data_IF_122848135425
#
_entry.id   IF_122848135425
#
_cell.length_a   1.000
_cell.length_b   1.000
_cell.length_c   1.000
_cell.angle_alpha   90.00
_cell.angle_beta   90.00
_cell.angle_gamma   90.00
#
_symmetry.space_group_name_H-M   'P 1'
#
loop_
_entity.id
_entity.type
_entity.pdbx_description
1 polymer ?
#
# COMPACT_ATOMS: atom_id res chain seq x y z
N UNK A 1 3.05 -18.18 -6.79
CA UNK A 1 2.41 -17.51 -6.13
C UNK A 1 1.18 -17.64 -6.56
N UNK A 2 -0.16 -17.69 -5.62
CA UNK A 2 -1.31 -17.84 -5.30
C UNK A 2 -1.61 -16.78 -5.08
N UNK A 3 -2.92 -16.71 -6.15
CA UNK A 3 -4.13 -15.58 -6.18
C UNK A 3 -5.23 -15.89 -5.72
N UNK A 4 -5.45 -14.81 -4.63
CA UNK A 4 -7.00 -14.80 -4.18
C UNK A 4 -7.52 -13.59 -4.18
N UNK A 5 -8.89 -13.56 -4.78
CA UNK A 5 -9.80 -12.63 -4.84
C UNK A 5 -10.42 -12.14 -3.21
N UNK A 6 -10.10 -10.77 -3.59
CA UNK A 6 -10.87 -10.43 -2.72
C UNK A 6 -12.12 -9.22 -2.91
N UNK A 7 -13.37 -9.65 -1.93
CA UNK A 7 -14.33 -8.97 -2.33
C UNK A 7 -14.46 -7.76 -1.15
N UNK A 8 -14.70 -6.59 -0.99
CA UNK A 8 -14.90 -5.25 -0.52
C UNK A 8 -15.92 -4.70 -1.09
N UNK A 9 -17.28 -5.18 -1.45
CA UNK A 9 -17.80 -4.63 -2.14
C UNK A 9 -18.98 -4.33 -0.44
N UNK A 10 -19.47 -3.01 -1.12
CA UNK A 10 -20.25 -2.06 0.31
C UNK A 10 -22.10 -1.51 0.08
N UNK A 11 -22.08 -3.02 -1.50
CA UNK A 11 -23.60 -2.56 -1.92
C UNK A 11 -24.31 -3.55 -1.35
N UNK A 12 -25.26 -4.11 -1.24
CA UNK A 12 -26.59 -5.05 -0.33
C UNK A 12 -26.03 -6.41 -1.30
N UNK A 13 -25.32 -6.55 -2.62
CA UNK A 13 -25.19 -7.63 -3.38
C UNK A 13 -23.97 -8.16 -2.83
N UNK A 14 -24.54 -9.37 -2.35
CA UNK A 14 -23.11 -10.22 -2.23
C UNK A 14 -22.72 -11.26 -3.13
N UNK A 15 -21.29 -11.37 -3.50
CA UNK A 15 -20.64 -12.15 -4.65
C UNK A 15 -20.53 -13.56 -3.67
N UNK A 16 -20.55 -14.82 -3.95
CA UNK A 16 -20.18 -15.92 -3.22
C UNK A 16 -19.34 -16.68 -3.42
N UNK A 17 -18.85 -16.46 -4.92
CA UNK A 17 -17.76 -17.41 -5.30
C UNK A 17 -17.30 -16.71 -6.88
N UNK A 18 -15.81 -16.31 -7.35
CA UNK A 18 -15.37 -16.48 -9.05
C UNK A 18 -14.64 -17.19 -9.12
N UNK A 19 -15.45 -17.80 -9.93
CA UNK A 19 -14.42 -18.75 -11.17
C UNK A 19 -13.27 -18.78 -10.98
N UNK A 20 -12.43 -20.54 -11.31
CA UNK A 20 -11.10 -20.38 -10.97
C UNK A 20 -9.77 -19.27 -10.40
N UNK A 21 -10.75 -18.88 -8.95
CA UNK A 21 -10.00 -18.32 -7.82
C UNK A 21 -10.20 -18.61 -6.67
N UNK A 22 -9.51 -18.80 -5.52
CA UNK A 22 -9.37 -18.23 -4.43
C UNK A 22 -10.21 -17.17 -3.96
N UNK A 23 -11.56 -17.41 -3.09
CA UNK A 23 -12.34 -16.34 -3.17
C UNK A 23 -12.49 -15.98 -1.73
N UNK A 24 -12.19 -14.63 -1.74
CA UNK A 24 -12.67 -13.97 -0.07
C UNK A 24 -13.69 -13.46 0.05
N UNK A 25 -15.24 -13.83 0.65
CA UNK A 25 -16.03 -12.71 0.65
C UNK A 25 -16.07 -11.44 1.27
N UNK A 26 -16.79 -10.64 1.30
CA UNK A 26 -17.09 -9.31 2.07
C UNK A 26 -17.31 -9.58 3.41
N UNK A 27 -17.79 -10.61 3.84
CA UNK A 27 -18.17 -10.98 5.03
C UNK A 27 -17.09 -11.17 6.15
N UNK A 28 -16.13 -11.91 5.35
CA UNK A 28 -14.81 -12.80 5.77
C UNK A 28 -13.81 -11.55 6.58
N UNK A 29 -14.06 -10.41 5.25
CA UNK A 29 -13.25 -9.03 5.53
C UNK A 29 -13.77 -8.50 6.55
N UNK A 30 -15.50 -8.28 6.69
CA UNK A 30 -15.64 -7.54 7.80
C UNK A 30 -15.22 -7.84 9.06
N UNK A 31 -15.46 -9.38 9.18
CA UNK A 31 -15.55 -10.31 10.41
C UNK A 31 -13.62 -10.18 10.96
N UNK A 32 -13.14 -9.75 10.37
CA UNK A 32 -11.62 -9.44 10.77
C UNK A 32 -11.50 -8.14 11.76
N UNK A 33 -12.46 -7.20 11.21
CA UNK A 33 -12.47 -6.08 12.36
C UNK A 33 -13.22 -6.11 13.36
N UNK A 34 -14.04 -6.85 13.69
CA UNK A 34 -14.84 -6.95 14.39
C UNK A 34 -15.00 -8.56 15.95
N UNK A 35 -13.90 -9.00 15.68
CA UNK A 35 -13.75 -10.12 16.57
C UNK A 35 -14.15 -10.76 17.03
N UNK A 36 -15.50 -11.08 16.57
CA UNK A 36 -16.65 -11.92 16.95
C UNK A 36 -17.36 -12.42 16.04
N UNK A 37 -17.80 -14.25 16.10
CA UNK A 37 -18.65 -14.48 15.09
C UNK A 37 -20.19 -14.20 15.42
N UNK A 38 -20.42 -13.82 16.42
CA UNK A 38 -21.97 -12.78 16.80
C UNK A 38 -21.31 -11.64 16.44
N UNK A 39 -20.98 -10.77 15.70
CA UNK A 39 -20.61 -9.45 15.55
C UNK A 39 -21.27 -9.11 13.76
N UNK A 40 -22.26 -7.79 14.32
CA UNK A 40 -23.25 -8.03 12.83
C UNK A 40 -22.06 -7.13 12.10
N UNK A 41 -22.26 -8.04 10.71
CA UNK A 41 -21.82 -7.82 9.25
C UNK A 41 -22.12 -6.89 8.68
N UNK A 42 -23.08 -6.09 9.54
CA UNK A 42 -24.06 -4.99 8.66
C UNK A 42 -23.48 -3.62 8.64
N UNK A 43 -23.48 -3.37 7.36
CA UNK A 43 -23.01 -2.06 6.73
C UNK A 43 -23.86 -0.86 6.78
N UNK A 44 -23.81 0.52 7.08
CA UNK A 44 -24.63 1.49 7.05
C UNK A 44 -24.84 2.03 6.00
N UNK A 45 -25.94 2.20 5.83
CA UNK A 45 -26.50 2.84 4.50
C UNK A 45 -25.86 4.18 3.75
N UNK A 46 -25.31 4.99 4.76
CA UNK A 46 -24.58 5.71 3.94
C UNK A 46 -23.19 5.84 3.59
N UNK A 47 -22.69 5.60 2.21
CA UNK A 47 -22.23 4.93 1.28
C UNK A 47 -20.44 5.78 1.68
N UNK A 48 -20.23 6.88 2.15
CA UNK A 48 -18.58 7.20 3.09
C UNK A 48 -18.67 6.35 4.17
N UNK A 49 -19.78 5.76 5.74
CA UNK A 49 -19.57 5.33 6.05
C UNK A 49 -19.29 4.05 5.99
N UNK A 50 -20.07 3.18 5.00
CA UNK A 50 -19.41 2.11 4.31
C UNK A 50 -18.21 1.78 4.13
N UNK A 51 -17.88 2.65 3.46
CA UNK A 51 -16.40 2.68 2.51
C UNK A 51 -15.30 2.96 3.74
N UNK A 52 -15.72 3.59 4.53
CA UNK A 52 -14.67 3.81 6.43
C UNK A 52 -14.91 2.26 7.08
N UNK A 53 -15.77 1.77 7.12
CA UNK A 53 -16.10 0.57 8.00
C UNK A 53 -15.20 -0.64 7.07
N UNK A 54 -15.33 -0.81 6.09
CA UNK A 54 -14.89 -1.72 5.05
C UNK A 54 -13.23 -1.26 5.05
N UNK A 55 -12.74 -0.36 4.68
CA UNK A 55 -11.41 0.27 4.41
C UNK A 55 -10.30 -0.48 5.69
N UNK A 56 -11.11 -0.33 6.93
CA UNK A 56 -10.44 -0.69 8.48
C UNK A 56 -10.65 -2.17 8.33
N UNK A 57 -11.61 -2.72 7.77
CA UNK A 57 -11.86 -4.34 7.55
C UNK A 57 -10.46 -4.63 6.92
N UNK A 58 -10.85 -4.44 5.57
CA UNK A 58 -9.29 -4.47 4.44
C UNK A 58 -7.96 -4.15 5.42
N UNK A 59 -7.69 -3.36 5.65
CA UNK A 59 -6.42 -3.04 7.07
C UNK A 59 -6.13 -3.82 7.89
N UNK A 60 -7.31 -4.58 8.69
CA UNK A 60 -7.23 -6.04 9.64
C UNK A 60 -7.08 -6.92 8.67
N UNK A 61 -7.36 -7.23 7.59
CA UNK A 61 -6.96 -8.55 6.53
C UNK A 61 -6.01 -8.60 5.84
N UNK A 62 -5.40 -7.47 5.63
CA UNK A 62 -4.02 -7.51 4.85
C UNK A 62 -3.25 -7.47 6.22
N UNK A 63 -3.56 -6.81 7.23
CA UNK A 63 -2.16 -6.97 8.55
C UNK A 63 -2.02 -8.46 8.60
N UNK A 64 -3.02 -9.41 9.05
CA UNK A 64 -3.39 -10.66 9.49
C UNK A 64 -2.50 -11.46 7.97
N UNK A 65 -3.16 -11.30 7.02
CA UNK A 65 -2.34 -12.27 6.15
C UNK A 65 -0.87 -11.34 5.78
N UNK A 66 -0.31 -10.72 6.03
CA UNK A 66 0.92 -10.11 6.39
C UNK A 66 2.19 -10.65 7.59
N UNK A 67 1.34 -10.71 8.64
CA UNK A 67 2.01 -11.52 9.98
C UNK A 67 1.50 -12.73 10.17
N UNK A 68 0.71 -13.37 9.03
CA UNK A 68 0.93 -15.03 8.99
C UNK A 68 2.12 -15.41 8.01
N UNK A 69 2.78 -13.93 7.06
CA UNK A 69 3.69 -14.49 6.33
C UNK A 69 2.80 -14.81 4.98
N UNK A 70 1.72 -15.10 4.72
CA UNK A 70 1.59 -15.47 3.37
C UNK A 70 0.94 -14.19 1.88
N UNK A 71 0.91 -12.97 2.83
CA UNK A 71 1.11 -12.01 1.71
C UNK A 71 2.38 -11.39 0.82
N UNK A 72 1.77 -11.70 -0.83
CA UNK A 72 3.25 -11.45 -1.41
C UNK A 72 3.13 -9.92 -1.45
N UNK A 73 1.78 -9.41 -2.42
CA UNK A 73 1.71 -8.27 -2.47
C UNK A 73 -0.22 -8.08 -3.04
N UNK A 74 -0.17 -6.50 -2.95
CA UNK A 74 -1.56 -6.68 -3.36
C UNK A 74 -1.43 -5.57 -4.58
N UNK A 75 -3.10 -6.24 -5.49
CA UNK A 75 -3.20 -5.19 -6.66
C UNK A 75 -4.58 -4.94 -6.38
N UNK A 76 -5.25 -3.59 -6.39
CA UNK A 76 -6.72 -3.04 -6.63
C UNK A 76 -7.33 -2.71 -7.55
N UNK A 77 -8.18 -2.09 -7.83
CA UNK A 77 -8.93 -1.12 -8.72
C UNK A 77 -10.31 -0.62 -8.63
N UNK A 78 -9.95 0.93 -8.68
CA UNK A 78 -11.07 1.78 -8.28
C UNK A 78 -11.63 2.92 -8.95
N UNK A 79 -12.75 3.29 -8.83
CA UNK A 79 -13.10 5.01 -9.16
C UNK A 79 -12.22 5.82 -7.23
N UNK A 80 -13.16 7.04 -7.31
CA UNK A 80 -12.98 7.70 -6.35
C UNK A 80 -13.02 7.22 -5.02
N UNK A 81 -14.15 6.73 -5.01
CA UNK A 81 -14.80 5.78 -4.07
C UNK A 81 -13.89 4.77 -3.73
N UNK A 82 -13.82 3.85 -4.58
CA UNK A 82 -12.54 2.60 -4.75
C UNK A 82 -11.35 2.74 -3.97
N UNK A 83 -10.91 4.00 -4.45
CA UNK A 83 -9.33 4.13 -4.83
C UNK A 83 -9.76 5.00 -2.72
N UNK A 84 -10.59 5.64 -2.41
CA UNK A 84 -10.39 6.23 -0.80
C UNK A 84 -10.52 4.47 -0.02
N UNK A 85 -11.14 3.62 -0.77
CA UNK A 85 -11.30 2.56 0.00
C UNK A 85 -10.35 1.67 0.35
N UNK A 86 -9.48 1.38 -0.85
CA UNK A 86 -8.23 0.46 -0.80
C UNK A 86 -7.52 1.54 -0.35
N UNK A 87 -6.97 2.68 -0.74
CA UNK A 87 -4.91 3.08 -0.67
C UNK A 87 -4.95 3.27 1.53
N UNK A 88 -6.06 3.60 1.90
CA UNK A 88 -5.57 3.53 3.13
C UNK A 88 -4.99 2.55 4.26
N UNK A 89 -5.63 0.94 3.67
CA UNK A 89 -5.34 -0.04 4.51
C UNK A 89 -3.99 -0.46 3.25
N UNK A 90 -3.79 -0.54 2.27
CA UNK A 90 -2.57 -0.65 1.55
C UNK A 90 -1.54 0.44 1.90
N UNK A 91 -1.57 1.65 2.14
CA UNK A 91 -0.14 2.72 2.77
C UNK A 91 0.19 1.81 4.22
N UNK A 92 -1.00 0.78 4.82
CA UNK A 92 -0.40 0.34 6.24
C UNK A 92 0.63 -1.14 6.12
N UNK A 93 0.59 -1.07 5.51
CA UNK A 93 1.70 -2.58 4.39
C UNK A 93 2.92 -1.87 4.61
N UNK A 94 3.99 -2.55 5.40
CA UNK A 94 5.49 -2.18 5.32
C UNK A 94 6.23 -2.24 3.66
N UNK A 95 6.75 -1.08 3.85
CA UNK A 95 7.66 -0.23 2.71
C UNK A 95 8.09 -1.38 2.14
N UNK A 96 8.37 -1.72 0.64
CA UNK A 96 8.87 -2.75 -0.23
C UNK A 96 7.59 -4.42 -0.41
N UNK A 97 6.57 -4.01 0.64
CA UNK A 97 5.48 -4.95 -0.42
C UNK A 97 4.69 -4.69 -1.45
N UNK A 98 4.96 -5.14 -2.43
CA UNK A 98 4.45 -4.73 -3.61
C UNK A 98 2.61 -4.43 -3.88
N UNK A 99 2.43 -3.37 -3.54
CA UNK A 99 1.52 -2.21 -3.42
C UNK A 99 0.68 -1.44 -4.96
N UNK A 100 0.21 -1.97 -5.39
CA UNK A 100 -0.47 -1.53 -6.55
C UNK A 100 -2.00 -0.99 -6.78
N UNK A 101 -2.89 0.07 -7.31
CA UNK A 101 -3.79 0.51 -7.35
C UNK A 101 -4.31 1.09 -8.66
N UNK A 102 -4.81 0.67 -9.73
CA UNK A 102 -5.46 1.34 -10.90
C UNK A 102 -6.68 2.31 -10.47
N UNK A 103 -6.42 3.20 -10.48
CA UNK A 103 -7.39 4.47 -10.40
C UNK A 103 -7.59 4.90 -11.25
N UNK A 104 -9.23 5.99 -11.44
CA UNK A 104 -9.42 6.78 -12.12
C UNK A 104 -9.38 8.31 -11.71
N UNK A 105 -8.45 8.34 -10.20
CA UNK A 105 -8.36 9.47 -9.38
C UNK A 105 -6.63 9.68 -9.71
N UNK A 106 -6.11 8.68 -10.04
CA UNK A 106 -4.30 8.70 -10.33
C UNK A 106 -3.53 10.23 -10.60
N UNK A 107 -4.51 10.70 -11.84
CA UNK A 107 -4.05 12.05 -12.10
C UNK A 107 -4.66 13.32 -11.57
N UNK A 108 -3.94 13.60 -10.26
CA UNK A 108 -4.74 14.60 -9.29
C UNK A 108 -4.11 14.92 -8.44
N UNK A 109 -4.83 15.41 -6.74
CA UNK A 109 -4.50 15.39 -5.57
C UNK A 109 -4.21 13.91 -4.70
N UNK A 110 -3.36 13.24 -5.37
CA UNK A 110 -2.93 11.97 -4.07
C UNK A 110 -2.26 11.55 -3.18
N UNK A 111 -1.76 12.95 -2.64
CA UNK A 111 -1.29 12.89 -1.68
C UNK A 111 -2.40 12.12 -0.36
N UNK A 112 -3.38 12.12 -0.49
CA UNK A 112 -4.24 11.19 0.10
C UNK A 112 -4.39 10.10 0.52
N UNK A 113 -4.42 9.56 -1.07
CA UNK A 113 -4.21 8.31 -1.61
C UNK A 113 -2.61 7.34 -1.30
N UNK A 114 -1.47 8.17 -1.25
CA UNK A 114 -0.24 7.50 -0.94
C UNK A 114 0.29 7.91 0.18
N UNK A 115 0.55 9.13 0.87
CA UNK A 115 0.79 9.26 2.09
C UNK A 115 2.29 9.44 1.72
N UNK A 116 2.80 9.11 2.53
CA UNK A 116 4.65 8.78 2.51
C UNK A 116 4.81 7.01 2.29
N UNK A 117 3.93 6.34 1.96
CA UNK A 117 4.37 4.97 1.56
C UNK A 117 4.92 4.48 -0.08
N UNK A 118 5.18 3.38 -0.41
CA UNK A 118 5.52 3.15 -1.91
C UNK A 118 3.98 3.07 -2.56
N UNK A 119 2.98 3.33 -2.40
CA UNK A 119 1.72 2.59 -3.23
C UNK A 119 2.06 3.55 -4.12
N UNK A 120 1.87 2.71 -5.35
CA UNK A 120 1.88 2.83 -6.89
C UNK A 120 0.01 3.36 -7.38
N UNK A 121 -0.02 4.42 -7.57
CA UNK A 121 -1.24 4.50 -8.58
C UNK A 121 -1.16 4.63 -10.47
N UNK A 122 -1.56 3.23 -11.01
CA UNK A 122 -1.54 3.47 -11.82
C UNK A 122 -2.91 4.42 -12.62
N UNK A 123 -2.96 5.33 -13.75
CA UNK A 123 -3.70 5.65 -14.12
C UNK A 123 -5.34 5.07 -14.77
N UNK A 124 -6.52 4.96 -14.48
CA UNK A 124 -6.94 3.81 -14.99
C UNK A 124 -7.47 4.57 -17.01
N UNK A 125 -7.10 5.64 -17.06
CA UNK A 125 -7.27 6.32 -18.11
C UNK A 125 -8.82 6.73 -19.33
N UNK A 126 -9.60 5.51 -18.77
CA UNK A 126 -10.88 5.68 -18.63
C UNK A 126 -11.43 5.35 -17.88
N UNK A 127 -12.93 5.78 -16.97
CA UNK A 127 -13.50 5.13 -16.15
C UNK A 127 -13.57 3.44 -16.14
N UNK A 128 -13.80 3.15 -14.68
CA UNK A 128 -13.92 1.99 -14.58
C UNK A 128 -15.23 1.21 -14.93
N UNK A 129 -15.94 1.13 -16.04
CA UNK A 129 -16.86 0.89 -16.33
C UNK A 129 -17.15 -0.21 -17.12
N UNK A 130 -16.86 -1.56 -16.69
CA UNK A 130 -16.44 -2.78 -17.75
C UNK A 130 -15.28 -2.77 -18.59
N UNK A 131 -15.29 -3.53 -19.41
CA UNK A 131 -14.05 -3.88 -20.21
C UNK A 131 -14.36 -3.14 -21.63
N UNK A 132 -13.33 -2.67 -21.94
CA UNK A 132 -13.53 -1.74 -23.40
C UNK A 132 -11.92 -1.93 -24.11
N UNK A 133 -11.43 -1.52 -24.90
CA UNK A 133 -10.14 -1.91 -26.05
C UNK A 133 -9.12 -1.17 -24.71
N UNK A 134 -9.66 0.04 -24.52
CA UNK A 134 -8.71 0.78 -23.50
C UNK A 134 -8.55 0.28 -21.83
N UNK A 135 -9.52 -0.03 -21.38
CA UNK A 135 -9.31 -0.54 -20.12
C UNK A 135 -8.63 -2.12 -20.19
N UNK A 136 -8.75 -3.00 -21.36
CA UNK A 136 -7.88 -4.00 -21.49
C UNK A 136 -6.54 -3.70 -21.36
N UNK A 137 -5.91 -2.93 -22.14
CA UNK A 137 -4.31 -2.60 -22.44
C UNK A 137 -4.34 -2.31 -20.46
N UNK A 138 -4.76 -1.52 -20.25
CA UNK A 138 -4.35 -0.70 -18.52
C UNK A 138 -4.31 -1.78 -17.66
N UNK A 139 -5.67 -2.35 -17.99
CA UNK A 139 -5.22 -3.72 -16.67
C UNK A 139 -4.59 -4.74 -16.46
N UNK A 140 -3.99 -5.12 -18.18
CA UNK A 140 -3.23 -5.75 -18.62
C UNK A 140 -1.73 -5.59 -18.23
N UNK A 141 -1.40 -4.37 -18.47
CA UNK A 141 -0.39 -3.72 -17.61
C UNK A 141 -0.14 -3.54 -16.48
N UNK A 142 -1.38 -3.30 -15.79
CA UNK A 142 -1.03 -3.28 -14.19
C UNK A 142 -0.82 -4.53 -13.59
N UNK A 143 -1.36 -5.84 -14.09
CA UNK A 143 -1.32 -7.16 -14.26
C UNK A 143 -0.35 -7.52 -13.84
N UNK A 144 0.98 -6.98 -15.17
CA UNK A 144 1.90 -7.47 -15.67
C UNK A 144 3.16 -6.65 -14.37
N UNK A 145 2.46 -5.17 -14.08
CA UNK A 145 3.85 -4.71 -13.45
C UNK A 145 3.73 -5.18 -12.16
N UNK A 146 2.06 -5.40 -11.62
CA UNK A 146 1.82 -6.09 -10.32
C UNK A 146 2.78 -7.54 -9.92
N UNK A 147 2.53 -8.67 -11.05
CA UNK A 147 3.60 -9.82 -11.46
C UNK A 147 4.79 -9.73 -11.02
N UNK A 148 5.32 -8.79 -11.94
CA UNK A 148 6.70 -8.56 -11.93
C UNK A 148 7.42 -8.04 -10.86
N UNK A 149 6.92 -7.12 -9.69
CA UNK A 149 7.12 -6.61 -8.54
C UNK A 149 7.47 -7.63 -7.93
N UNK A 150 6.40 -8.63 -7.44
CA UNK A 150 5.79 -9.97 -6.86
C UNK A 150 7.19 -10.78 -6.89
N UNK A 151 7.33 -11.43 -8.23
CA UNK A 151 8.20 -11.97 -8.73
C UNK A 151 9.48 -11.88 -7.95
N UNK A 152 9.87 -10.66 -8.94
CA UNK A 152 11.10 -10.15 -8.27
C UNK A 152 11.79 -9.74 -7.75
N UNK A 153 10.77 -9.63 -6.27
CA UNK A 153 10.72 -9.32 -4.83
C UNK A 153 11.25 -10.97 -4.21
N UNK A 154 10.49 -11.62 -4.64
CA UNK A 154 10.30 -13.09 -4.21
C UNK A 154 11.45 -13.94 -4.38
N UNK A 155 11.83 -13.40 -5.78
CA UNK A 155 13.33 -13.88 -6.30
C UNK A 155 14.56 -13.50 -5.73
N UNK A 156 14.71 -11.97 -5.00
CA UNK A 156 15.35 -11.87 -3.91
C UNK A 156 15.76 -12.08 -2.66
N UNK A 157 14.27 -12.80 -1.96
CA UNK A 157 14.66 -13.54 -0.38
C UNK A 157 15.73 -14.53 -0.49
N UNK A 158 16.53 -14.22 0.23
CA UNK A 158 17.25 -14.92 0.85
C UNK A 158 18.94 -14.84 -0.09
N UNK A 159 18.73 -13.95 -0.90
CA UNK A 159 20.21 -12.93 -1.41
C UNK A 159 20.30 -12.23 -1.14
N UNK A 160 20.73 -12.35 0.67
CA UNK A 160 21.65 -11.02 1.35
C UNK A 160 23.07 -11.18 0.58
N UNK A 161 23.32 -9.91 0.17
CA UNK A 161 24.56 -9.11 0.05
C UNK A 161 25.28 -9.14 1.17
N UNK A 162 26.43 -9.93 1.28
CA UNK A 162 27.22 -10.41 2.89
C UNK A 162 28.03 -8.56 3.05
N UNK A 163 27.59 -7.68 1.79
CA UNK A 163 27.67 -6.00 2.44
C UNK A 163 27.68 -5.76 3.53
N UNK A 164 28.15 -5.56 4.85
CA UNK A 164 27.59 -4.84 5.93
C UNK A 164 26.66 -3.30 5.63
N UNK A 165 25.66 -3.49 5.98
CA UNK A 165 24.20 -2.86 5.53
C UNK A 165 25.07 -1.49 6.57
N UNK A 166 25.45 -0.40 6.07
CA UNK A 166 25.23 0.83 6.50
C UNK A 166 24.65 1.69 7.49
N UNK A 167 25.13 1.91 9.32
CA UNK A 167 23.74 2.39 9.81
C UNK A 167 23.50 3.61 9.09
N UNK A 168 21.99 3.51 8.65
CA UNK A 168 21.35 4.86 8.45
C UNK A 168 21.45 5.54 9.42
N UNK A 169 21.33 7.09 8.94
CA UNK A 169 20.86 8.17 10.11
C UNK A 169 19.91 8.89 9.99
N UNK A 170 18.64 9.46 10.06
CA UNK A 170 18.26 10.29 9.79
C UNK A 170 18.23 11.75 10.05
N UNK A 171 17.84 12.65 9.46
CA UNK A 171 18.21 13.93 9.10
C UNK A 171 16.89 14.67 8.79
N UNK A 172 16.82 15.59 9.31
CA UNK A 172 15.50 16.96 9.08
C UNK A 172 16.63 17.74 8.46
N UNK A 173 16.08 18.70 7.21
CA UNK A 173 16.57 19.82 6.43
C UNK A 173 15.55 20.58 6.20
N UNK A 174 15.83 21.92 6.12
CA UNK A 174 14.86 23.20 5.57
C UNK A 174 16.33 23.75 4.73
N UNK A 175 15.67 24.61 3.78
CA UNK A 175 16.57 25.52 3.33
C UNK A 175 17.41 26.31 3.75
N UNK A 176 17.11 26.99 4.74
CA UNK A 176 18.08 28.02 6.37
C UNK A 176 18.96 26.91 6.82
N UNK A 177 18.91 25.76 6.79
CA UNK A 177 19.65 24.90 7.35
C UNK A 177 20.57 23.93 6.78
N UNK A 178 20.53 24.14 5.04
CA UNK A 178 21.38 23.37 4.17
C UNK A 178 23.00 23.25 4.49
N UNK A 179 23.86 24.28 4.78
CA UNK A 179 25.15 24.39 5.42
C UNK A 179 25.18 23.49 6.33
N UNK A 180 24.62 23.53 7.75
CA UNK A 180 25.04 22.55 8.51
C UNK A 180 24.42 21.38 8.18
N UNK A 181 23.22 21.02 7.65
CA UNK A 181 23.07 19.36 6.93
C UNK A 181 23.98 19.10 6.35
N UNK A 182 24.41 19.23 5.52
CA UNK A 182 25.65 19.49 4.63
C UNK A 182 26.81 18.69 4.87
N UNK A 183 27.16 19.87 5.57
CA UNK A 183 28.47 19.47 7.15
C UNK A 183 27.95 18.43 7.53
N UNK A 184 27.45 18.33 8.50
CA UNK A 184 26.85 16.85 9.41
C UNK A 184 26.56 15.36 7.88
N UNK A 185 26.23 15.38 7.19
CA UNK A 185 26.04 14.50 6.02
C UNK A 185 27.18 14.16 5.87
N UNK A 186 28.30 15.25 5.12
CA UNK A 186 29.74 14.54 4.60
C UNK A 186 30.39 14.06 5.99
N UNK A 187 30.53 14.70 7.19
CA UNK A 187 30.38 14.03 8.57
C UNK A 187 30.05 12.37 8.78
N UNK A 188 29.03 12.37 8.45
CA UNK A 188 28.57 10.77 8.35
C UNK A 188 29.18 9.97 7.51
N UNK A 189 28.79 10.06 6.11
CA UNK A 189 29.67 9.36 4.65
C UNK A 189 30.94 8.93 5.31
N UNK A 190 31.64 9.94 5.98
CA UNK A 190 33.31 9.73 6.22
C UNK A 190 33.52 8.60 7.61
N UNK A 191 32.52 8.78 8.38
CA UNK A 191 32.18 7.92 9.54
C UNK A 191 31.75 6.55 8.95
N UNK A 192 31.19 6.34 7.58
CA UNK A 192 30.55 5.17 7.14
C UNK A 192 29.17 4.33 7.82
N UNK A 193 28.69 5.98 8.05
CA UNK A 193 27.02 5.91 8.08
C UNK A 193 26.10 6.20 6.74
N UNK A 194 24.77 6.01 6.74
CA UNK A 194 24.42 6.26 5.42
C UNK A 194 23.28 7.78 5.83
N UNK A 195 23.39 8.68 5.66
CA UNK A 195 22.51 9.73 5.96
C UNK A 195 21.41 9.78 4.89
N UNK A 196 20.10 9.65 5.57
CA UNK A 196 18.75 9.89 4.58
C UNK A 196 17.88 11.22 4.92
N UNK A 197 18.20 12.24 4.40
CA UNK A 197 17.52 13.40 4.69
C UNK A 197 16.33 13.87 4.31
N UNK A 198 15.72 14.42 4.89
CA UNK A 198 14.19 14.83 4.84
C UNK A 198 14.17 16.06 5.10
N UNK A 199 12.93 16.96 4.14
CA UNK A 199 12.33 17.76 4.14
C UNK A 199 11.43 18.35 5.19
N UNK A 200 11.91 19.38 6.03
CA UNK A 200 10.84 19.72 7.46
C UNK A 200 9.45 20.08 6.65
N UNK A 201 9.11 19.88 6.10
CA UNK A 201 7.21 20.38 5.38
C UNK A 201 6.30 19.08 6.04
N UNK A 202 6.69 19.11 7.43
CA UNK A 202 5.61 18.35 8.09
C UNK A 202 5.72 16.70 7.24
N UNK A 203 4.98 16.46 6.01
CA UNK A 203 5.32 15.42 5.30
C UNK A 203 6.61 14.61 5.31
N UNK A 204 8.09 15.51 5.14
CA UNK A 204 9.32 14.51 5.41
C UNK A 204 9.27 13.79 6.81
N UNK A 205 9.20 14.64 8.00
CA UNK A 205 8.83 14.50 9.04
C UNK A 205 8.22 13.16 9.47
N UNK A 206 7.05 12.98 8.78
CA UNK A 206 6.29 11.61 8.86
C UNK A 206 6.88 10.77 8.16
N UNK A 207 7.33 11.17 6.84
CA UNK A 207 8.03 9.86 6.15
C UNK A 207 9.59 9.71 7.08
N UNK A 208 10.11 9.95 7.18
CA UNK A 208 11.22 9.81 8.62
C UNK A 208 10.52 8.96 9.41
N UNK A 209 9.47 9.28 10.29
CA UNK A 209 9.76 8.65 11.48
C UNK A 209 8.76 6.52 10.92
N UNK A 210 8.28 6.66 9.67
CA UNK A 210 7.74 6.29 9.20
C UNK A 210 8.53 4.82 9.05
N UNK A 211 9.61 4.95 8.40
CA UNK A 211 10.99 4.33 7.90
C UNK A 211 11.73 4.35 9.28
N UNK A 212 11.95 4.87 9.99
CA UNK A 212 12.28 4.70 11.72
C UNK A 212 11.15 3.37 12.19
N UNK A 213 9.90 3.72 12.21
CA UNK A 213 9.34 1.95 12.50
C UNK A 213 9.38 1.04 11.48
N UNK A 214 9.45 1.04 10.73
CA UNK A 214 9.42 0.29 9.45
C UNK A 214 11.41 0.13 9.58
N UNK A 215 11.99 0.06 10.43
CA UNK A 215 13.54 -0.55 10.71
C UNK A 215 14.33 -0.45 9.81
N UNK A 216 13.78 1.00 8.39
CA UNK A 216 15.10 1.50 7.57
C UNK A 216 16.40 2.33 7.88
N UNK A 217 15.92 2.96 9.52
CA UNK A 217 16.68 3.63 10.31
C UNK A 217 16.36 3.20 11.38
N UNK A 218 17.95 3.38 12.30
CA UNK A 218 18.65 2.99 13.26
C UNK A 218 18.50 3.86 14.37
#
# INVERSE_FOLDING_TARGET
VEVTVVDVSTNNEELTSMENFSFVRRRDVLLCSTGTENSSTQLPSDRAKAICLMSRAVQCFLKRAYDDGVLAGVIGLGGSGGTSLLAPPLQTLPLGVPKLLVSTVASGHTEPYIGTSDLVLLPSVVDICGLNHVSRVVLSNAGAAAAGMIVGRLSQIGVSDYTSVKKTVAMTMFGVTTPCVSAVKERLVRDGYEPLVFHATGVGGKAMEELIRGGFIQ
#
